data_IF_239845087182
#
_entry.id   IF_239845087182
#
_cell.length_a   1.000
_cell.length_b   1.000
_cell.length_c   1.000
_cell.angle_alpha   90.00
_cell.angle_beta   90.00
_cell.angle_gamma   90.00
#
_symmetry.space_group_name_H-M   'P 1'
#
loop_
_entity.id
_entity.type
_entity.pdbx_description
1 polymer ?
#
# COMPACT_ATOMS: atom_id res chain seq x y z
N UNK A 1 -13.63 18.18 6.66
CA UNK A 1 -12.40 18.82 5.79
C UNK A 1 -11.07 18.72 6.17
N UNK A 2 -10.21 17.63 6.08
CA UNK A 2 -9.21 17.54 6.19
C UNK A 2 -8.05 18.87 6.20
N UNK A 3 -7.55 20.03 6.56
CA UNK A 3 -7.00 21.10 6.66
C UNK A 3 -5.81 21.18 6.17
N UNK A 4 -5.12 19.76 6.28
CA UNK A 4 -3.54 18.84 5.67
C UNK A 4 -3.19 18.48 5.04
N UNK A 5 -4.24 17.74 4.04
CA UNK A 5 -3.94 16.89 2.99
C UNK A 5 -3.39 17.31 1.74
N UNK A 6 -1.63 17.30 1.43
CA UNK A 6 -1.26 17.63 -0.01
C UNK A 6 -1.91 16.91 -0.86
N UNK A 7 -1.48 15.50 -0.94
CA UNK A 7 -2.23 14.79 -2.23
C UNK A 7 -2.68 13.32 -1.53
N UNK A 8 -3.50 12.70 -2.46
CA UNK A 8 -4.46 11.01 -2.11
C UNK A 8 -3.74 10.18 -2.97
N UNK A 9 -3.10 9.48 -3.05
CA UNK A 9 -2.74 8.07 -3.59
C UNK A 9 -3.26 6.95 -3.45
N UNK A 10 -3.63 6.11 -4.53
CA UNK A 10 -4.23 5.01 -4.36
C UNK A 10 -3.87 4.02 -5.80
N UNK A 11 -3.49 2.76 -4.75
CA UNK A 11 -2.42 1.99 -5.29
C UNK A 11 -2.77 0.68 -5.46
N UNK A 12 -3.02 0.01 -6.58
CA UNK A 12 -3.65 -1.28 -7.01
C UNK A 12 -5.24 -1.48 -6.94
N UNK A 13 -5.73 -0.36 -6.83
CA UNK A 13 -7.42 -0.45 -6.11
C UNK A 13 -8.18 0.08 -7.54
N UNK A 14 -9.23 -0.06 -8.04
CA UNK A 14 -9.84 0.37 -9.24
C UNK A 14 -11.26 -0.48 -8.61
N UNK A 15 -12.12 0.62 -8.05
CA UNK A 15 -13.41 0.01 -7.55
C UNK A 15 -14.14 -1.30 -8.34
N UNK A 16 -14.04 -0.88 -9.89
CA UNK A 16 -15.17 -2.27 -10.93
C UNK A 16 -14.41 -3.19 -10.25
N UNK A 17 -13.26 -2.81 -10.92
CA UNK A 17 -12.28 -4.45 -11.09
C UNK A 17 -12.16 -4.96 -9.28
N UNK A 18 -12.39 -3.55 -8.30
CA UNK A 18 -12.22 -4.56 -7.06
C UNK A 18 -13.21 -5.46 -6.89
N UNK A 19 -14.73 -4.88 -6.91
CA UNK A 19 -15.79 -5.33 -6.74
C UNK A 19 -16.12 -6.97 -7.52
N UNK A 20 -15.81 -6.84 -8.72
CA UNK A 20 -15.53 -7.67 -10.02
C UNK A 20 -14.68 -9.07 -9.64
N UNK A 21 -13.81 -8.75 -8.74
CA UNK A 21 -12.98 -9.68 -8.29
C UNK A 21 -13.08 -10.37 -6.85
N UNK A 22 -13.92 -9.54 -6.32
CA UNK A 22 -14.62 -10.19 -4.89
C UNK A 22 -14.98 -11.71 -4.27
N UNK A 23 -15.38 -11.67 -5.65
CA UNK A 23 -16.04 -13.19 -5.80
C UNK A 23 -14.92 -14.15 -5.98
N UNK A 24 -13.77 -13.80 -5.91
CA UNK A 24 -12.80 -14.84 -6.09
C UNK A 24 -11.56 -14.81 -4.70
N UNK A 25 -12.26 -13.67 -3.86
CA UNK A 25 -11.35 -13.60 -3.08
C UNK A 25 -11.23 -15.04 -2.30
N UNK A 26 -12.41 -15.49 -1.85
CA UNK A 26 -12.25 -16.57 -0.97
C UNK A 26 -11.68 -17.93 -1.92
N UNK A 27 -11.50 -18.16 -2.67
CA UNK A 27 -10.81 -19.16 -3.43
C UNK A 27 -8.61 -18.54 -3.63
N UNK A 28 -8.84 -17.20 -3.41
CA UNK A 28 -7.40 -17.13 -2.98
C UNK A 28 -7.30 -17.34 -1.90
N UNK A 29 -8.07 -16.99 -0.74
CA UNK A 29 -7.83 -16.97 0.62
C UNK A 29 -7.63 -19.01 1.22
N UNK A 30 -8.77 -19.85 0.24
CA UNK A 30 -8.37 -20.86 0.65
C UNK A 30 -7.30 -21.75 0.09
N UNK A 31 -6.49 -21.18 -1.45
CA UNK A 31 -5.46 -21.32 -1.64
C UNK A 31 -4.69 -21.12 -0.40
N UNK A 32 -5.07 -20.46 -0.03
CA UNK A 32 -3.18 -20.66 1.27
C UNK A 32 -2.84 -21.61 2.23
N UNK A 33 -1.94 -21.71 2.25
CA UNK A 33 -1.01 -23.23 3.76
C UNK A 33 -1.88 -22.30 4.90
N UNK A 34 -2.88 -23.19 5.78
CA UNK A 34 -3.37 -22.80 6.61
C UNK A 34 -2.06 -23.05 8.08
N UNK A 35 -0.89 -23.19 7.62
CA UNK A 35 0.10 -23.11 9.03
C UNK A 35 1.46 -23.50 8.00
N UNK A 36 2.40 -23.21 8.77
CA UNK A 36 4.05 -23.15 8.22
C UNK A 36 4.46 -23.78 9.30
N UNK A 37 6.03 -24.52 9.42
CA UNK A 37 6.71 -25.07 9.86
C UNK A 37 7.50 -24.13 10.74
N UNK A 38 7.66 -23.23 9.72
CA UNK A 38 9.02 -22.26 9.95
C UNK A 38 8.74 -20.87 9.42
N UNK A 39 9.04 -19.80 9.74
CA UNK A 39 9.25 -18.56 9.11
C UNK A 39 9.77 -18.37 7.33
N UNK A 40 10.51 -19.14 7.64
CA UNK A 40 11.53 -19.62 6.17
C UNK A 40 10.73 -20.25 5.27
N UNK A 41 9.42 -21.10 5.89
CA UNK A 41 9.05 -22.07 4.95
C UNK A 41 7.91 -20.86 4.34
N UNK A 42 7.13 -19.76 5.39
CA UNK A 42 5.95 -18.95 4.78
C UNK A 42 6.73 -18.31 4.03
N UNK A 43 7.87 -17.48 3.87
CA UNK A 43 8.65 -16.16 2.96
C UNK A 43 8.69 -17.52 1.64
N UNK A 44 9.59 -18.64 1.89
CA UNK A 44 9.56 -19.65 0.59
C UNK A 44 8.39 -19.48 -0.19
N UNK A 45 7.21 -19.72 0.76
CA UNK A 45 5.37 -19.84 -0.15
C UNK A 45 5.07 -18.71 -0.68
N UNK A 46 5.38 -17.43 0.35
CA UNK A 46 5.21 -16.16 -0.88
C UNK A 46 5.63 -15.98 -1.88
N UNK A 47 6.97 -16.12 -2.52
CA UNK A 47 7.38 -16.00 -3.39
C UNK A 47 7.58 -17.00 -4.51
N UNK A 48 7.44 -18.38 -4.71
CA UNK A 48 6.44 -19.11 -5.33
C UNK A 48 5.53 -18.95 -5.98
N UNK A 49 4.02 -18.65 -5.03
CA UNK A 49 2.52 -18.47 -5.00
C UNK A 49 3.15 -16.80 -5.71
N UNK A 50 3.98 -16.14 -6.20
CA UNK A 50 4.53 -14.93 -6.58
C UNK A 50 3.09 -13.80 -5.80
N UNK A 51 3.02 -14.08 -4.41
CA UNK A 51 2.47 -13.30 -3.68
C UNK A 51 3.30 -11.58 -3.71
N UNK A 52 4.49 -12.22 -3.60
CA UNK A 52 5.82 -10.80 -3.35
C UNK A 52 7.26 -11.50 -3.76
N UNK A 53 7.17 -10.69 -5.24
CA UNK A 53 8.14 -11.03 -5.99
C UNK A 53 9.87 -10.31 -5.55
N UNK A 54 9.78 -9.52 -4.80
CA UNK A 54 11.26 -9.63 -4.21
C UNK A 54 11.25 -9.76 -3.13
N UNK A 55 12.06 -10.82 -2.88
CA UNK A 55 13.04 -11.81 -2.15
C UNK A 55 13.28 -10.93 -0.81
N UNK A 56 13.93 -9.62 -0.73
CA UNK A 56 14.35 -8.89 0.08
C UNK A 56 13.13 -8.35 1.01
N UNK A 57 12.10 -7.98 0.31
CA UNK A 57 10.60 -7.44 0.37
C UNK A 57 10.25 -9.03 1.39
N UNK A 58 10.14 -9.53 1.34
CA UNK A 58 9.74 -11.06 1.36
C UNK A 58 10.32 -11.16 2.68
N UNK A 59 11.66 -11.34 2.91
CA UNK A 59 12.23 -11.18 3.81
C UNK A 59 11.81 -10.64 5.44
N UNK A 60 11.09 -9.43 4.62
CA UNK A 60 11.78 -8.38 5.96
C UNK A 60 9.89 -8.53 6.29
N UNK A 61 8.90 -8.51 5.43
CA UNK A 61 7.61 -8.12 5.64
C UNK A 61 6.54 -9.47 5.69
N UNK A 62 6.98 -10.49 5.60
CA UNK A 62 6.47 -11.62 5.57
C UNK A 62 6.44 -12.42 7.21
N UNK A 63 7.42 -12.23 7.47
CA UNK A 63 7.35 -12.57 9.39
C UNK A 63 5.95 -11.76 10.19
N UNK A 64 5.83 -10.42 9.66
CA UNK A 64 5.21 -9.99 10.72
C UNK A 64 3.46 -10.22 10.26
N UNK A 65 3.32 -11.03 9.17
CA UNK A 65 2.19 -11.25 8.66
C UNK A 65 1.54 -12.60 9.05
N UNK A 66 2.77 -13.63 9.82
CA UNK A 66 2.04 -14.80 10.98
C UNK A 66 2.43 -14.71 11.94
N UNK A 67 2.01 -15.72 13.35
CA UNK A 67 2.37 -15.61 14.49
C UNK A 67 2.45 -16.80 14.64
N UNK A 68 3.73 -17.43 15.64
CA UNK A 68 3.61 -18.38 16.02
C UNK A 68 2.63 -19.12 17.10
N UNK A 69 2.31 -20.11 17.08
CA UNK A 69 1.01 -21.33 17.96
C UNK A 69 2.36 -21.91 18.39
N UNK A 70 1.67 -22.98 19.54
CA UNK A 70 1.99 -24.15 20.05
C UNK A 70 1.14 -25.28 19.38
N UNK A 71 1.06 -26.26 18.99
CA UNK A 71 -0.02 -27.19 18.12
C UNK A 71 0.61 -28.70 19.11
N UNK A 72 0.00 -29.68 18.80
CA UNK A 72 -0.03 -30.86 19.32
C UNK A 72 0.76 -31.44 19.07
N UNK A 73 1.87 -30.97 17.55
CA UNK A 73 2.61 -31.36 16.90
C UNK A 73 4.00 -30.52 17.06
N UNK A 74 3.70 -29.89 17.75
CA UNK A 74 5.35 -29.13 18.32
C UNK A 74 4.63 -27.09 17.90
N UNK A 75 5.63 -26.66 17.57
CA UNK A 75 5.46 -25.08 17.46
C UNK A 75 4.93 -24.75 15.88
N UNK A 76 4.16 -24.26 15.55
CA UNK A 76 3.56 -24.17 14.01
C UNK A 76 3.49 -22.25 14.06
N UNK A 77 3.65 -21.87 12.73
CA UNK A 77 2.79 -20.21 12.28
C UNK A 77 2.01 -20.36 11.56
N UNK A 78 0.93 -19.79 11.82
CA UNK A 78 -0.36 -19.29 11.26
C UNK A 78 -0.43 -18.07 10.39
N UNK A 79 -1.39 -17.52 9.88
CA UNK A 79 -1.60 -16.54 9.17
C UNK A 79 -2.31 -15.56 10.61
N UNK A 80 -1.74 -14.05 10.50
CA UNK A 80 -2.11 -13.39 12.18
C UNK A 80 -3.19 -12.41 11.73
N UNK A 81 -3.70 -13.24 10.68
CA UNK A 81 -4.90 -12.53 10.54
C UNK A 81 -5.82 -13.00 9.70
N UNK A 82 -7.13 -13.46 10.30
CA UNK A 82 -8.56 -14.09 9.24
C UNK A 82 -9.11 -13.46 8.90
N UNK A 83 -8.53 -12.93 7.23
CA UNK A 83 -9.26 -12.05 6.19
C UNK A 83 -10.45 -12.22 5.72
N UNK A 84 -10.93 -13.61 6.28
CA UNK A 84 -12.46 -14.53 5.71
C UNK A 84 -13.46 -13.89 6.74
N UNK A 85 -12.81 -13.31 8.09
CA UNK A 85 -13.91 -12.85 8.46
C UNK A 85 -14.21 -11.75 8.83
N UNK A 86 -13.25 -10.60 8.00
CA UNK A 86 -13.88 -9.27 7.47
C UNK A 86 -15.06 -9.59 6.15
N UNK A 87 -14.88 -10.32 5.42
CA UNK A 87 -15.42 -10.60 4.07
C UNK A 87 -16.74 -9.98 4.04
N UNK A 88 -17.97 -10.05 4.89
CA UNK A 88 -19.02 -8.90 5.45
C UNK A 88 -18.87 -7.17 4.65
N UNK A 89 -17.87 -7.23 5.05
CA UNK A 89 -17.23 -5.34 5.17
C UNK A 89 -16.53 -5.32 3.35
N UNK A 90 -16.27 -6.25 2.83
CA UNK A 90 -15.12 -6.16 1.18
C UNK A 90 -15.91 -5.06 0.73
N UNK A 91 -17.34 -4.98 0.28
CA UNK A 91 -18.04 -4.46 -0.72
C UNK A 91 -18.20 -3.19 -0.05
N UNK A 92 -18.35 -2.80 0.76
CA UNK A 92 -18.46 -1.42 1.20
C UNK A 92 -17.15 -0.72 1.91
N UNK A 93 -16.09 -1.57 1.55
CA UNK A 93 -14.45 -1.04 0.86
C UNK A 93 -14.31 -0.37 -0.04
N UNK A 94 -15.24 -0.87 -1.15
CA UNK A 94 -14.92 -0.48 -2.50
C UNK A 94 -15.92 0.40 -2.90
N UNK A 95 -16.98 0.31 -2.11
CA UNK A 95 -18.51 0.73 -3.20
C UNK A 95 -18.32 2.24 -3.19
N UNK A 96 -18.37 3.27 -3.79
CA UNK A 96 -17.80 4.50 -4.01
C UNK A 96 -16.74 5.26 -3.90
N UNK A 97 -15.71 4.27 -4.00
CA UNK A 97 -14.03 4.39 -3.84
C UNK A 97 -13.87 5.54 -4.71
N UNK A 98 -14.26 5.17 -6.46
CA UNK A 98 -13.60 6.01 -7.41
C UNK A 98 -14.40 7.44 -7.46
N UNK A 99 -15.86 7.24 -6.74
CA UNK A 99 -16.48 9.27 -6.42
C UNK A 99 -16.02 9.83 -5.54
N UNK A 100 -15.75 8.96 -4.32
CA UNK A 100 -14.70 9.79 -3.05
C UNK A 100 -13.24 10.32 -3.44
N UNK A 101 -12.70 9.10 -4.16
CA UNK A 101 -11.25 9.62 -4.96
C UNK A 101 -11.43 10.83 -5.96
N UNK A 102 -12.23 10.59 -7.08
CA UNK A 102 -12.50 11.90 -8.07
C UNK A 102 -12.84 13.40 -7.26
N UNK A 103 -13.92 13.27 -6.28
CA UNK A 103 -14.11 14.49 -5.07
C UNK A 103 -13.23 14.30 -4.69
N UNK A 104 -12.57 14.24 -4.20
CA UNK A 104 -11.25 14.66 -3.55
C UNK A 104 -10.56 16.01 -3.16
N UNK A 105 -10.51 16.87 -2.90
CA UNK A 105 -10.01 18.42 -2.91
C UNK A 105 -8.38 18.29 -2.82
N UNK A 106 -7.41 17.70 -3.48
CA UNK A 106 -6.50 17.70 -3.50
C UNK A 106 -5.45 17.17 -5.15
N UNK A 107 -4.24 17.45 -5.34
CA UNK A 107 -3.85 16.31 -6.39
C UNK A 107 -3.64 14.65 -5.90
N UNK A 108 -3.99 14.56 -7.33
CA UNK A 108 -4.41 12.82 -7.04
C UNK A 108 -3.16 11.98 -7.92
N UNK A 109 -3.18 10.85 -7.47
CA UNK A 109 -2.11 9.58 -8.23
C UNK A 109 -3.21 8.70 -7.80
N UNK A 110 -2.60 7.75 -9.24
CA UNK A 110 -3.35 6.30 -9.30
C UNK A 110 -2.42 5.48 -10.22
N UNK A 111 -2.03 4.36 -8.98
CA UNK A 111 -0.20 3.65 -9.67
C UNK A 111 -1.16 2.17 -9.41
N UNK A 112 -1.37 1.72 -10.81
CA UNK A 112 -1.85 0.00 -11.26
C UNK A 112 -1.17 -0.58 -11.73
N UNK A 113 -0.88 -1.92 -11.49
CA UNK A 113 -0.25 -2.81 -11.89
C UNK A 113 -0.92 -3.17 -13.69
N UNK A 114 -2.10 -3.40 -13.99
CA UNK A 114 -3.15 -4.31 -15.28
C UNK A 114 -4.62 -3.55 -15.19
N UNK A 115 -4.65 -3.11 -16.23
CA UNK A 115 -6.56 -2.55 -16.76
C UNK A 115 -6.19 -0.81 -16.03
N UNK A 116 -6.45 -0.06 -17.33
CA UNK A 116 -6.44 1.45 -17.40
C UNK A 116 -7.81 1.68 -16.74
N UNK A 117 -7.76 2.52 -15.75
CA UNK A 117 -9.22 3.22 -15.79
C UNK A 117 -9.35 4.07 -16.46
N UNK A 118 -10.09 4.22 -17.75
CA UNK A 118 -9.78 5.06 -18.64
C UNK A 118 -10.74 6.09 -18.94
N UNK A 119 -11.84 6.65 -18.00
CA UNK A 119 -12.81 7.75 -18.37
C UNK A 119 -12.14 8.53 -17.48
N UNK A 120 -11.95 8.52 -16.47
CA UNK A 120 -11.34 9.89 -15.29
C UNK A 120 -9.94 9.95 -15.70
N UNK A 121 -9.17 9.17 -16.47
CA UNK A 121 -7.90 9.94 -17.00
C UNK A 121 -8.04 10.50 -18.49
N UNK A 122 -9.24 10.13 -19.29
CA UNK A 122 -9.04 11.49 -20.09
C UNK A 122 -9.72 13.06 -19.88
N UNK A 123 -10.16 12.95 -18.69
CA UNK A 123 -10.78 14.25 -17.85
C UNK A 123 -9.15 15.31 -17.11
N UNK A 124 -7.88 14.31 -17.06
CA UNK A 124 -7.03 14.95 -16.60
C UNK A 124 -7.27 15.03 -14.90
N UNK A 125 -8.22 14.39 -14.38
CA UNK A 125 -8.33 14.89 -13.10
C UNK A 125 -7.36 14.18 -11.72
N UNK A 126 -6.52 13.29 -12.74
CA UNK A 126 -5.36 12.62 -11.85
C UNK A 126 -4.43 12.11 -12.83
N UNK A 127 -3.14 11.84 -11.69
CA UNK A 127 -2.18 11.29 -13.03
C UNK A 127 -1.98 9.96 -12.41
N UNK A 128 -1.76 9.06 -13.16
CA UNK A 128 -1.99 7.86 -13.72
C UNK A 128 -0.56 7.24 -13.93
N UNK A 129 -0.15 6.29 -13.28
CA UNK A 129 1.15 5.24 -13.39
C UNK A 129 0.91 3.88 -13.17
N UNK A 130 1.49 3.08 -14.23
CA UNK A 130 1.38 1.58 -14.64
C UNK A 130 2.42 1.04 -14.74
N UNK A 131 2.44 -0.05 -13.74
CA UNK A 131 3.67 -0.96 -13.38
C UNK A 131 3.10 -2.34 -13.99
N UNK A 132 3.62 -2.49 -15.40
CA UNK A 132 2.88 -3.98 -15.42
C UNK A 132 3.76 -5.14 -15.19
N UNK A 133 5.02 -4.89 -14.46
CA UNK A 133 6.03 -5.41 -13.70
C UNK A 133 5.53 -6.24 -12.84
N UNK A 134 4.50 -5.29 -12.04
CA UNK A 134 4.34 -5.71 -10.36
C UNK A 134 2.83 -6.57 -10.20
N UNK A 135 3.07 -7.71 -9.28
CA UNK A 135 1.49 -8.14 -8.73
C UNK A 135 0.65 -7.15 -8.02
N UNK A 136 0.44 -7.65 -7.29
CA UNK A 136 -0.71 -6.85 -6.47
C UNK A 136 -0.20 -5.88 -5.24
N UNK A 137 1.05 -5.89 -4.24
CA UNK A 137 2.23 -5.77 -3.90
C UNK A 137 2.90 -4.71 -4.45
N UNK A 138 2.89 -3.99 -5.07
CA UNK A 138 3.35 -2.64 -6.31
C UNK A 138 4.73 -2.52 -5.62
N UNK A 139 4.13 -1.67 -3.97
CA UNK A 139 5.50 -1.36 -2.91
C UNK A 139 6.77 -2.09 -2.84
N UNK A 140 6.10 -3.74 -2.46
CA UNK A 140 6.82 -4.59 -2.18
C UNK A 140 8.00 -4.87 -3.89
N UNK A 141 7.21 -5.37 -4.67
CA UNK A 141 7.35 -5.69 -5.91
C UNK A 141 8.64 -4.52 -6.90
N UNK A 142 7.90 -3.76 -7.05
CA UNK A 142 9.17 -2.84 -7.16
C UNK A 142 9.16 -1.00 -6.38
N UNK A 143 9.98 -1.13 -4.97
CA UNK A 143 9.63 0.09 -4.26
C UNK A 143 10.75 1.48 -4.92
N UNK A 144 11.68 0.77 -5.44
CA UNK A 144 12.07 2.17 -6.23
C UNK A 144 11.46 2.78 -7.11
N UNK A 145 10.80 2.03 -7.81
CA UNK A 145 9.88 3.19 -9.17
C UNK A 145 8.97 3.13 -8.31
N UNK A 146 8.18 3.03 -7.18
CA UNK A 146 7.31 3.21 -6.66
C UNK A 146 8.13 4.98 -5.95
N UNK A 147 8.73 4.79 -4.98
CA UNK A 147 9.77 5.79 -4.74
C UNK A 147 9.61 6.87 -6.03
N UNK A 148 10.27 6.78 -6.87
CA UNK A 148 10.45 7.30 -7.80
C UNK A 148 9.31 8.30 -8.09
N UNK A 149 7.72 7.59 -8.53
CA UNK A 149 6.72 8.25 -8.86
C UNK A 149 6.48 9.33 -7.97
N UNK A 150 6.68 8.50 -6.38
CA UNK A 150 6.02 9.52 -5.16
C UNK A 150 6.74 10.85 -5.11
N UNK A 151 7.99 10.45 -5.50
CA UNK A 151 9.30 12.45 -5.72
C UNK A 151 8.38 13.21 -7.00
N UNK A 152 8.26 12.38 -7.68
CA UNK A 152 7.75 13.28 -8.95
C UNK A 152 6.18 13.78 -8.64
N UNK A 153 5.95 13.34 -8.49
CA UNK A 153 4.57 13.77 -8.16
C UNK A 153 4.35 14.88 -6.77
N UNK A 154 5.26 14.44 -5.65
CA UNK A 154 5.30 15.48 -5.03
C UNK A 154 6.16 16.67 -5.16
N UNK A 155 7.08 16.78 -5.85
CA UNK A 155 7.66 17.56 -6.67
C UNK A 155 7.45 18.63 -7.42
N UNK A 156 5.91 17.64 -8.63
CA UNK A 156 4.79 18.55 -9.57
C UNK A 156 3.80 19.75 -8.63
N UNK A 157 3.70 18.66 -7.38
CA UNK A 157 2.39 19.21 -6.70
C UNK A 157 3.03 20.04 -5.54
N UNK A 158 4.20 20.41 -5.25
CA UNK A 158 4.86 21.16 -3.64
C UNK A 158 4.58 22.57 -4.54
N UNK A 159 4.24 23.14 -5.14
CA UNK A 159 4.74 24.26 -5.10
C UNK A 159 3.12 25.23 -5.08
N UNK A 160 2.32 24.21 -4.60
CA UNK A 160 0.91 24.76 -3.48
C UNK A 160 0.85 24.46 -2.19
N UNK A 161 2.50 24.14 -1.69
CA UNK A 161 2.10 24.08 -0.32
C UNK A 161 3.15 25.72 0.52
N UNK A 162 2.46 26.35 1.34
CA UNK A 162 2.82 27.43 2.04
C UNK A 162 4.32 27.28 2.18
N UNK A 163 5.40 27.68 2.10
CA UNK A 163 6.43 27.84 2.14
C UNK A 163 6.59 28.01 3.82
N UNK A 164 6.32 26.87 4.85
CA UNK A 164 6.69 26.94 6.13
C UNK A 164 7.85 27.09 6.77
N UNK A 165 8.20 28.20 7.73
CA UNK A 165 9.18 28.62 7.67
C UNK A 165 9.80 27.47 8.48
N UNK A 166 11.33 26.57 8.14
CA UNK A 166 11.78 25.43 8.50
C UNK A 166 12.25 25.99 10.08
N UNK A 167 11.48 25.19 10.80
CA UNK A 167 11.62 24.95 12.40
C UNK A 167 13.16 23.91 12.26
N UNK A 168 13.98 24.34 12.77
CA UNK A 168 15.40 23.85 13.01
C UNK A 168 15.24 22.64 13.95
N UNK A 169 15.28 21.04 13.21
CA UNK A 169 15.23 20.09 14.18
C UNK A 169 16.66 19.94 15.41
N UNK A 170 16.00 20.17 16.84
CA UNK A 170 16.96 20.88 17.46
C UNK A 170 17.28 21.97 17.70
N UNK A 171 17.42 22.98 18.62
CA UNK A 171 18.51 24.00 19.09
C UNK A 171 19.93 23.46 18.97
N UNK A 172 20.43 23.99 17.92
CA UNK A 172 21.84 23.96 17.90
C UNK A 172 22.54 24.28 20.02
N UNK A 173 23.48 23.90 20.03
CA UNK A 173 24.07 24.47 21.55
C UNK A 173 24.21 25.60 21.18
N UNK A 174 24.26 26.22 22.28
CA UNK A 174 24.24 27.12 22.94
C UNK A 174 24.61 28.68 22.56
N UNK A 175 22.73 29.15 22.55
CA UNK A 175 22.65 30.38 22.52
C UNK A 175 22.91 31.15 23.89
N UNK A 176 24.07 31.79 23.89
CA UNK A 176 25.00 32.62 24.47
C UNK A 176 23.78 33.94 24.48
N UNK A 177 23.23 34.20 26.01
CA UNK A 177 22.55 35.55 26.09
C UNK A 177 23.38 36.77 25.65
N UNK A 178 23.11 37.85 25.49
CA UNK A 178 23.76 39.33 25.05
C UNK A 178 24.00 39.91 26.46
N UNK A 179 25.36 39.89 26.49
CA UNK A 179 26.05 41.14 27.46
C UNK A 179 25.12 42.17 27.70
N UNK A 180 24.21 42.78 28.96
CA UNK A 180 24.06 44.07 28.81
C UNK A 180 24.99 45.01 29.20
#
# INVERSE_FOLDING_TARGET
MLKKIFGLIVIDVVEGTALESLVHMQTVLMGRPASFKSEAEAIKWSIASHTIRNIESAKISVPSQITKIKGKTGERYIWRTNLSASEKYWEEWYQGLSEKFLSTRAPKLLIIANKPLTIGQMQGKFQMEIFPECGHLMNEDAPEKLAVALNEFFKRNKVFIPKRFVIPLRPTEHATAPKK
#
